data_IF_450056994732
#
_entry.id   IF_450056994732
#
_cell.length_a   1.000
_cell.length_b   1.000
_cell.length_c   1.000
_cell.angle_alpha   90.00
_cell.angle_beta   90.00
_cell.angle_gamma   90.00
#
_symmetry.space_group_name_H-M   'P 1'
#
loop_
_entity.id
_entity.type
_entity.pdbx_description
1 polymer ?
#
# COMPACT_ATOMS: atom_id res chain seq x y z
N UNK A 1 -5.77 -18.46 -3.83
CA UNK A 1 -6.71 -18.46 -2.56
C UNK A 1 -6.18 -18.51 -1.34
N UNK A 2 -6.79 -17.46 0.06
CA UNK A 2 -6.42 -17.25 1.09
C UNK A 2 -7.10 -17.78 2.26
N UNK A 3 -6.22 -18.34 3.48
CA UNK A 3 -7.16 -18.65 4.79
C UNK A 3 -5.69 -18.51 6.10
N UNK A 4 -6.38 -17.85 6.66
CA UNK A 4 -6.15 -17.63 8.02
C UNK A 4 -6.88 -18.00 9.59
N UNK A 5 -6.07 -17.69 10.41
CA UNK A 5 -6.94 -18.68 12.05
C UNK A 5 -6.02 -17.77 12.62
N UNK A 6 -6.67 -17.38 13.72
CA UNK A 6 -5.88 -16.77 14.99
C UNK A 6 -6.65 -16.76 16.18
N UNK A 7 -6.34 -17.20 17.34
CA UNK A 7 -6.67 -17.31 19.06
C UNK A 7 -5.63 -16.01 19.26
N UNK A 8 -6.16 -15.14 20.12
CA UNK A 8 -5.70 -14.54 21.43
C UNK A 8 -6.41 -14.29 22.24
N UNK A 9 -5.78 -14.98 24.06
CA UNK A 9 -6.25 -14.25 24.98
C UNK A 9 -5.53 -13.20 26.13
N UNK A 10 -6.25 -12.66 26.44
CA UNK A 10 -5.33 -11.46 27.20
C UNK A 10 -6.40 -10.53 28.27
N UNK A 11 -5.81 -9.45 28.84
CA UNK A 11 -6.17 -8.92 30.15
C UNK A 11 -5.82 -7.69 29.72
N UNK A 12 -6.51 -6.47 29.83
CA UNK A 12 -6.30 -5.27 30.22
C UNK A 12 -5.61 -4.91 31.46
N UNK A 13 -4.87 -3.67 31.66
CA UNK A 13 -4.67 -2.91 33.14
C UNK A 13 -5.71 -2.78 33.78
N UNK A 14 -5.49 -3.68 35.14
CA UNK A 14 -6.75 -3.12 35.90
C UNK A 14 -6.94 -3.73 37.40
N UNK A 15 -6.73 -5.38 37.38
CA UNK A 15 -5.94 -5.95 38.18
C UNK A 15 -4.56 -6.13 38.28
N UNK A 16 -3.58 -5.87 37.08
CA UNK A 16 -2.52 -5.92 37.42
C UNK A 16 -2.49 -4.63 36.98
N UNK A 17 -0.73 -4.26 37.03
CA UNK A 17 -0.66 -2.72 36.65
C UNK A 17 -0.02 -2.67 35.47
N UNK A 18 -0.44 -3.96 34.46
CA UNK A 18 0.29 -3.94 33.30
C UNK A 18 -1.02 -4.81 32.25
N UNK A 19 -1.20 -4.70 31.38
CA UNK A 19 -2.01 -5.25 30.66
C UNK A 19 -1.27 -6.42 29.71
N UNK A 20 -1.57 -7.80 28.99
CA UNK A 20 -1.27 -8.50 28.66
C UNK A 20 -1.82 -9.31 27.49
N UNK A 21 -1.24 -10.07 26.76
CA UNK A 21 -1.83 -10.72 25.68
C UNK A 21 -1.09 -11.78 24.98
N UNK A 22 -1.69 -12.99 24.68
CA UNK A 22 -0.81 -14.54 24.34
C UNK A 22 -1.80 -14.48 22.72
N UNK A 23 -1.24 -14.49 21.64
CA UNK A 23 -1.93 -15.01 20.76
C UNK A 23 -1.04 -16.07 19.86
N UNK A 24 -1.75 -16.52 19.10
CA UNK A 24 -0.96 -17.36 17.92
C UNK A 24 -1.66 -17.38 16.41
N UNK A 25 -1.16 -17.34 15.44
CA UNK A 25 -2.31 -17.82 14.31
C UNK A 25 -1.17 -18.15 12.87
N UNK A 26 -2.42 -18.44 12.31
CA UNK A 26 -1.62 -19.16 11.03
C UNK A 26 -2.05 -18.85 9.56
N UNK A 27 -1.50 -18.50 8.64
CA UNK A 27 -2.22 -18.12 7.32
C UNK A 27 -1.53 -19.06 6.19
N UNK A 28 -2.25 -19.12 5.16
CA UNK A 28 -1.79 -19.52 4.12
C UNK A 28 -2.12 -19.31 2.70
N UNK A 29 -1.67 -18.63 2.16
CA UNK A 29 -2.12 -18.10 0.47
C UNK A 29 -1.31 -19.31 -0.85
N UNK A 30 -2.33 -19.54 -1.74
CA UNK A 30 -2.09 -20.37 -2.83
C UNK A 30 -2.44 -18.98 -3.81
N UNK A 31 -1.30 -18.72 -4.66
CA UNK A 31 -1.35 -18.19 -5.94
C UNK A 31 -1.18 -18.74 -7.25
N UNK A 32 -1.67 -18.98 -8.41
CA UNK A 32 -1.84 -20.09 -9.18
C UNK A 32 -0.57 -19.32 -9.91
N UNK A 33 0.34 -18.05 -10.35
CA UNK A 33 1.55 -17.94 -10.80
C UNK A 33 2.63 -19.07 -10.27
N UNK A 34 3.34 -19.76 -10.83
CA UNK A 34 4.28 -20.75 -10.52
C UNK A 34 4.03 -21.22 -9.26
N UNK A 35 2.51 -21.76 -9.30
CA UNK A 35 1.99 -22.72 -8.09
C UNK A 35 2.73 -22.17 -6.74
N UNK A 36 2.65 -20.58 -6.41
CA UNK A 36 3.36 -20.30 -5.17
C UNK A 36 2.10 -20.42 -3.66
N UNK A 37 2.60 -20.94 -3.03
CA UNK A 37 2.60 -20.96 -2.16
C UNK A 37 2.95 -20.19 -0.85
N UNK A 38 2.95 -19.87 0.25
CA UNK A 38 3.11 -19.16 1.46
C UNK A 38 2.56 -19.21 2.97
N UNK A 39 3.02 -19.84 4.13
CA UNK A 39 2.66 -19.79 5.23
C UNK A 39 3.61 -18.90 6.00
N UNK A 40 2.81 -18.95 6.73
CA UNK A 40 3.53 -18.07 8.41
C UNK A 40 2.30 -18.69 9.29
N UNK A 41 3.16 -18.93 10.45
CA UNK A 41 2.79 -19.31 11.87
C UNK A 41 3.51 -18.77 12.60
N UNK A 42 2.96 -18.23 13.94
CA UNK A 42 3.28 -17.53 15.47
C UNK A 42 2.45 -17.97 16.54
N UNK A 43 3.78 -17.98 17.46
CA UNK A 43 3.13 -17.36 18.76
C UNK A 43 3.37 -16.42 20.03
N UNK A 44 3.14 -15.81 20.25
CA UNK A 44 3.63 -13.98 20.93
C UNK A 44 2.77 -13.67 22.17
N UNK A 45 3.71 -13.41 22.73
CA UNK A 45 3.14 -12.71 24.35
C UNK A 45 3.51 -11.07 23.90
N UNK A 46 2.41 -10.81 24.62
CA UNK A 46 2.63 -8.97 24.26
C UNK A 46 2.23 -8.49 25.93
N UNK A 47 3.50 -7.51 26.34
CA UNK A 47 2.73 -7.01 27.17
C UNK A 47 2.51 -5.52 26.97
N UNK A 48 1.63 -4.45 27.99
CA UNK A 48 1.34 -2.83 27.66
C UNK A 48 1.10 -1.96 29.15
N UNK A 49 2.54 -1.84 29.52
CA UNK A 49 2.82 -0.49 30.55
C UNK A 49 2.72 0.28 30.46
N UNK A 50 1.13 0.81 31.30
CA UNK A 50 0.45 2.05 31.26
C UNK A 50 1.55 2.95 32.57
N UNK A 51 2.14 4.20 31.93
CA UNK A 51 2.95 4.50 32.44
C UNK A 51 2.29 6.07 33.17
N UNK A 52 1.33 6.32 31.83
CA UNK A 52 0.19 7.68 32.11
C UNK A 52 -0.78 6.95 31.76
N UNK A 53 -1.90 8.23 31.92
CA UNK A 53 -3.28 7.56 31.28
C UNK A 53 -3.49 7.99 29.93
N UNK A 54 -2.15 8.79 29.30
CA UNK A 54 -2.37 9.18 27.49
C UNK A 54 -1.04 8.40 27.20
N UNK A 55 -0.31 7.61 28.01
CA UNK A 55 1.48 7.48 27.27
C UNK A 55 1.17 5.82 28.41
N UNK A 56 1.98 4.80 27.23
CA UNK A 56 2.12 3.27 27.62
C UNK A 56 3.33 3.26 26.86
N UNK A 57 4.38 1.97 27.69
CA UNK A 57 5.30 1.55 27.21
C UNK A 57 4.90 -0.06 26.63
N UNK A 58 5.23 -0.63 25.45
CA UNK A 58 4.49 -2.04 24.88
C UNK A 58 5.76 -2.77 24.54
N UNK A 59 5.98 -4.08 24.90
CA UNK A 59 6.85 -5.09 24.20
C UNK A 59 6.50 -6.26 24.02
N UNK A 60 6.79 -6.83 23.32
CA UNK A 60 6.33 -8.66 22.91
C UNK A 60 7.36 -9.25 22.65
N UNK A 61 7.21 -10.74 22.79
CA UNK A 61 8.07 -11.47 22.12
C UNK A 61 7.74 -12.72 21.92
N UNK A 62 8.36 -13.57 21.30
CA UNK A 62 7.34 -14.79 20.49
C UNK A 62 8.22 -15.46 19.38
N UNK A 63 8.11 -16.26 18.51
CA UNK A 63 8.52 -17.36 17.83
C UNK A 63 7.25 -17.43 16.59
N UNK A 64 8.41 -17.63 15.39
CA UNK A 64 7.72 -17.13 13.84
C UNK A 64 7.91 -18.12 13.05
N UNK A 65 7.47 -18.56 12.36
CA UNK A 65 7.75 -19.37 10.97
C UNK A 65 7.09 -19.14 10.08
N UNK A 66 8.11 -18.55 9.27
CA UNK A 66 7.65 -18.25 7.87
C UNK A 66 7.82 -18.78 6.77
N UNK A 67 7.39 -19.99 5.77
CA UNK A 67 7.91 -20.49 4.63
C UNK A 67 7.41 -20.13 3.32
N UNK A 68 7.67 -20.00 2.14
CA UNK A 68 7.06 -19.55 0.46
C UNK A 68 8.18 -20.90 -0.22
N UNK A 69 7.13 -21.08 -0.79
CA UNK A 69 7.89 -22.21 -1.97
C UNK A 69 7.17 -21.59 -3.57
N UNK A 70 7.67 -22.05 -4.70
CA UNK A 70 7.07 -21.73 -5.48
C UNK A 70 7.46 -22.94 -7.15
N UNK A 71 7.10 -23.57 -8.12
CA UNK A 71 7.46 -23.70 -9.14
C UNK A 71 8.38 -23.09 -9.93
N UNK A 72 8.95 -24.11 -10.92
CA UNK A 72 9.52 -23.35 -11.73
C UNK A 72 9.14 -22.85 -12.94
N UNK A 73 9.07 -21.49 -13.63
CA UNK A 73 8.50 -20.93 -15.10
C UNK A 73 8.94 -22.26 -16.02
N UNK A 74 8.00 -22.47 -17.02
CA UNK A 74 8.74 -23.10 -18.38
C UNK A 74 10.04 -21.65 -18.99
N UNK A 75 11.14 -22.90 -19.34
CA UNK A 75 11.55 -22.08 -20.12
C UNK A 75 11.86 -21.98 -21.55
N UNK A 76 11.97 -21.52 -22.78
CA UNK A 76 12.72 -20.93 -23.96
C UNK A 76 13.15 -21.99 -24.19
N UNK A 77 14.13 -22.29 -25.97
CA UNK A 77 14.98 -22.56 -26.30
C UNK A 77 16.10 -21.65 -25.64
N UNK A 78 16.15 -20.58 -25.77
CA UNK A 78 17.12 -19.94 -25.27
C UNK A 78 17.95 -19.60 -23.34
N UNK A 79 16.55 -20.04 -22.81
CA UNK A 79 16.89 -20.29 -21.10
C UNK A 79 15.91 -18.81 -20.77
N UNK A 80 15.11 -18.26 -21.28
CA UNK A 80 14.24 -17.13 -21.07
C UNK A 80 13.12 -17.84 -20.31
N UNK A 81 12.83 -17.09 -19.43
CA UNK A 81 11.17 -17.67 -18.79
C UNK A 81 10.01 -17.01 -20.01
N UNK A 82 8.96 -18.09 -20.06
CA UNK A 82 7.77 -18.04 -21.04
C UNK A 82 6.88 -17.93 -20.98
N UNK A 83 6.53 -16.17 -21.19
CA UNK A 83 5.24 -15.39 -20.29
C UNK A 83 3.96 -15.64 -21.32
N UNK A 84 2.53 -15.43 -20.71
CA UNK A 84 1.93 -15.37 -22.16
C UNK A 84 1.13 -13.89 -22.13
N UNK A 85 -0.14 -14.07 -23.08
CA UNK A 85 0.36 -12.47 -23.28
C UNK A 85 -0.03 -11.50 -22.65
N UNK A 86 -0.42 -11.52 -21.53
CA UNK A 86 -1.08 -10.55 -20.63
C UNK A 86 0.19 -10.59 -19.34
N UNK A 87 1.12 -11.30 -19.33
CA UNK A 87 2.46 -11.22 -18.88
C UNK A 87 2.79 -11.96 -17.87
N UNK A 88 2.22 -13.01 -17.51
CA UNK A 88 2.44 -13.91 -16.59
C UNK A 88 3.35 -15.04 -17.04
N UNK A 89 4.34 -15.82 -15.95
CA UNK A 89 5.02 -17.13 -16.34
C UNK A 89 3.93 -17.67 -16.27
N UNK A 90 4.59 -18.91 -17.15
CA UNK A 90 4.03 -20.34 -17.84
C UNK A 90 4.25 -21.60 -16.27
N UNK A 91 3.86 -21.64 -15.66
CA UNK A 91 4.21 -22.36 -14.47
C UNK A 91 4.51 -24.07 -15.26
N UNK A 92 6.07 -24.79 -14.94
CA UNK A 92 6.05 -25.67 -15.61
C UNK A 92 5.51 -26.72 -13.97
N UNK A 93 4.84 -27.45 -14.81
CA UNK A 93 4.20 -28.66 -13.81
C UNK A 93 4.77 -29.65 -12.95
N UNK A 94 6.26 -30.12 -14.00
CA UNK A 94 6.58 -31.03 -13.95
C UNK A 94 7.79 -30.69 -13.05
N UNK A 95 8.02 -28.98 -12.65
CA UNK A 95 8.97 -28.81 -11.74
C UNK A 95 8.50 -29.19 -10.62
N UNK A 96 9.34 -29.47 -9.33
CA UNK A 96 9.51 -29.89 -8.08
C UNK A 96 9.36 -28.31 -7.70
N UNK A 97 8.24 -28.15 -6.40
CA UNK A 97 8.28 -27.06 -5.66
C UNK A 97 9.62 -26.79 -4.75
N UNK A 98 9.95 -25.66 -5.62
CA UNK A 98 11.29 -25.12 -4.54
C UNK A 98 11.17 -23.94 -3.78
N UNK A 99 11.98 -23.92 -2.50
CA UNK A 99 11.51 -22.81 -1.48
C UNK A 99 12.25 -21.36 -2.21
N UNK A 100 11.46 -20.54 -1.97
CA UNK A 100 11.86 -18.87 -2.34
C UNK A 100 12.49 -18.53 -1.16
N UNK A 101 11.56 -18.30 0.32
CA UNK A 101 11.79 -18.01 1.47
C UNK A 101 11.67 -18.81 2.24
N UNK A 102 12.52 -18.99 3.56
CA UNK A 102 12.42 -19.99 5.18
C UNK A 102 12.88 -19.47 6.08
N UNK A 103 11.85 -18.69 6.72
CA UNK A 103 12.56 -18.18 7.81
C UNK A 103 11.82 -19.03 9.26
N UNK A 104 12.74 -19.42 10.58
CA UNK A 104 12.24 -19.47 11.66
C UNK A 104 13.09 -18.66 13.17
N UNK A 105 12.66 -18.35 13.85
CA UNK A 105 12.88 -18.01 15.12
C UNK A 105 12.27 -17.11 16.25
N UNK A 106 13.11 -16.40 17.38
CA UNK A 106 12.63 -16.14 17.90
C UNK A 106 12.69 -14.41 17.69
N UNK A 107 11.49 -13.81 18.06
CA UNK A 107 11.19 -12.39 17.73
C UNK A 107 10.70 -11.36 18.84
N UNK A 108 11.10 -10.59 18.79
CA UNK A 108 10.84 -9.50 20.17
C UNK A 108 10.66 -7.65 19.15
N UNK A 109 10.13 -7.00 20.17
CA UNK A 109 9.72 -5.66 19.63
C UNK A 109 9.37 -4.84 21.62
N UNK A 110 10.05 -3.48 21.57
CA UNK A 110 9.24 -2.92 22.14
C UNK A 110 8.76 -1.46 21.55
N UNK A 111 8.19 -0.94 22.28
CA UNK A 111 7.46 0.40 21.49
C UNK A 111 6.82 1.52 22.68
N UNK A 112 6.14 2.17 21.98
CA UNK A 112 5.27 3.12 22.53
C UNK A 112 3.93 3.24 21.80
N UNK A 113 2.81 3.57 23.14
CA UNK A 113 1.59 3.95 22.64
C UNK A 113 1.35 4.82 22.84
N UNK A 114 1.22 5.87 22.71
CA UNK A 114 0.68 7.76 22.85
C UNK A 114 -0.80 8.06 22.43
N UNK A 115 -1.75 8.12 23.21
CA UNK A 115 -2.96 8.62 22.94
C UNK A 115 -3.47 9.65 23.85
N UNK A 116 -3.35 10.93 23.94
CA UNK A 116 -2.97 11.91 24.30
C UNK A 116 -4.59 12.87 24.60
N UNK A 117 -5.70 12.85 23.28
CA UNK A 117 -6.59 12.63 23.48
C UNK A 117 -7.38 11.05 22.51
N UNK A 118 -9.17 11.52 22.10
CA UNK A 118 -9.63 10.14 21.44
C UNK A 118 -9.60 10.71 20.12
N UNK A 119 -8.50 11.93 19.66
CA UNK A 119 -8.62 12.19 18.34
C UNK A 119 -6.87 11.95 18.00
N UNK A 120 -5.97 11.58 18.70
CA UNK A 120 -4.58 11.25 18.44
C UNK A 120 -4.23 10.12 18.95
N UNK A 121 -3.96 9.38 17.50
CA UNK A 121 -2.94 7.68 18.74
C UNK A 121 -2.04 7.73 17.61
N UNK A 122 -0.74 7.23 18.74
CA UNK A 122 0.34 7.13 18.13
C UNK A 122 0.56 6.06 18.62
N UNK A 123 0.94 4.52 17.59
CA UNK A 123 1.82 3.55 18.20
C UNK A 123 3.02 3.52 16.77
N UNK A 124 4.27 3.21 17.77
CA UNK A 124 5.68 2.85 17.31
C UNK A 124 6.34 2.17 17.64
N UNK A 125 6.69 1.18 17.10
CA UNK A 125 7.59 0.00 17.32
C UNK A 125 9.01 -0.23 16.65
N UNK A 126 10.24 -0.85 17.68
CA UNK A 126 11.25 -1.59 16.81
C UNK A 126 11.42 -2.88 17.67
N UNK A 127 12.11 -3.72 16.75
CA UNK A 127 12.58 -4.97 16.90
C UNK A 127 13.18 -5.75 16.10
N UNK A 128 13.31 -6.95 16.75
CA UNK A 128 14.25 -7.93 15.62
C UNK A 128 13.27 -9.12 15.21
N UNK A 129 12.39 -9.21 13.86
CA UNK A 129 11.98 -9.88 12.60
C UNK A 129 13.14 -10.40 11.76
N UNK A 130 12.38 -11.55 10.87
CA UNK A 130 12.91 -11.63 10.00
C UNK A 130 14.46 -11.21 9.09
N UNK A 131 14.97 -12.16 10.27
CA UNK A 131 16.59 -12.06 10.41
C UNK A 131 17.23 -10.86 10.74
N UNK A 132 17.18 -9.30 10.80
CA UNK A 132 16.95 -8.00 11.18
C UNK A 132 16.10 -7.40 12.13
N UNK A 133 16.65 -5.94 12.10
CA UNK A 133 15.98 -5.03 12.77
C UNK A 133 14.86 -4.98 12.13
N UNK A 134 13.21 -4.69 13.12
CA UNK A 134 12.36 -3.76 12.19
C UNK A 134 11.55 -2.94 12.92
N UNK A 135 10.98 -1.62 11.89
CA UNK A 135 10.37 -0.58 12.36
C UNK A 135 9.21 -0.35 12.20
N UNK A 136 8.35 -0.26 13.00
CA UNK A 136 6.54 -0.07 12.39
C UNK A 136 6.16 0.92 13.15
N UNK A 137 4.95 1.61 12.73
CA UNK A 137 4.66 2.97 13.44
C UNK A 137 3.38 3.14 12.77
N UNK A 138 2.28 3.71 13.44
CA UNK A 138 0.80 4.54 12.74
C UNK A 138 0.71 5.26 13.90
N UNK A 139 0.89 6.87 13.04
CA UNK A 139 -0.04 7.62 13.82
C UNK A 139 -0.85 8.19 13.32
N UNK A 140 -2.34 8.33 13.39
CA UNK A 140 -3.59 8.68 13.14
C UNK A 140 -4.04 10.00 13.96
N UNK A 141 -4.21 11.19 13.30
CA UNK A 141 -4.27 12.48 13.90
C UNK A 141 -5.79 13.16 13.60
N UNK A 142 -7.03 13.27 13.83
CA UNK A 142 -8.18 13.44 13.57
C UNK A 142 -7.96 14.91 14.54
N UNK A 143 -7.88 16.29 13.40
CA UNK A 143 -7.58 17.51 14.09
C UNK A 143 -8.85 18.00 14.28
N UNK A 144 -9.66 18.11 13.39
CA UNK A 144 -11.31 17.97 13.76
C UNK A 144 -12.18 17.50 12.84
N UNK A 145 -13.35 17.42 12.45
CA UNK A 145 -14.61 16.85 12.13
C UNK A 145 -13.70 16.69 10.40
N UNK A 146 -13.30 18.03 9.87
CA UNK A 146 -12.87 18.43 8.86
C UNK A 146 -11.68 17.88 8.19
N UNK A 147 -10.74 17.35 9.30
CA UNK A 147 -9.30 17.53 8.86
C UNK A 147 -8.59 16.59 9.82
N UNK A 148 -7.98 15.54 9.00
CA UNK A 148 -7.59 14.84 9.62
C UNK A 148 -5.90 14.76 8.98
N UNK A 149 -4.97 13.90 9.38
CA UNK A 149 -3.78 13.13 9.04
C UNK A 149 -3.23 11.93 9.75
N UNK A 150 -2.33 11.57 8.86
CA UNK A 150 -2.10 9.99 9.50
C UNK A 150 -0.96 9.75 8.66
N UNK A 151 0.41 9.33 9.69
CA UNK A 151 1.49 8.47 8.85
C UNK A 151 1.56 7.30 9.13
N UNK A 152 2.04 6.08 7.97
CA UNK A 152 2.14 4.71 8.66
C UNK A 152 3.31 4.37 8.02
N UNK A 153 4.52 3.57 9.46
CA UNK A 153 5.51 2.71 8.86
C UNK A 153 5.50 1.41 8.68
N UNK A 154 6.02 0.52 7.89
CA UNK A 154 5.29 -0.63 8.20
C UNK A 154 6.89 -1.67 7.33
N UNK A 155 7.28 -2.85 7.80
CA UNK A 155 8.17 -3.68 7.68
C UNK A 155 7.73 -5.47 7.89
N UNK A 156 7.08 -6.13 6.79
CA UNK A 156 6.94 -7.07 6.83
C UNK A 156 7.51 -8.06 5.54
N UNK A 157 7.23 -9.58 6.15
CA UNK A 157 7.09 -10.50 4.26
C UNK A 157 5.57 -10.81 4.17
N UNK A 158 5.40 -10.56 2.97
CA UNK A 158 3.91 -10.41 2.66
C UNK A 158 4.41 -11.33 0.91
N UNK A 159 2.80 -10.94 0.22
CA UNK A 159 2.68 -11.53 -0.96
C UNK A 159 1.94 -10.20 -1.79
N UNK A 160 1.86 -10.06 -2.59
CA UNK A 160 1.40 -9.18 -3.48
C UNK A 160 -0.41 -9.17 -3.24
N UNK A 161 -0.89 -10.47 -2.66
CA UNK A 161 -2.37 -10.75 -2.09
C UNK A 161 -2.68 -10.04 -1.25
N UNK A 162 -2.24 -10.12 0.26
CA UNK A 162 -1.65 -9.63 1.40
C UNK A 162 -1.64 -8.22 1.51
N UNK A 163 -0.89 -7.53 0.76
CA UNK A 163 -0.75 -6.29 0.76
C UNK A 163 -1.37 -5.40 -0.15
N UNK A 164 -2.51 -6.12 -0.89
CA UNK A 164 -3.19 -5.30 -1.39
C UNK A 164 -4.55 -5.62 -0.88
N UNK A 165 -4.77 -6.58 -0.44
CA UNK A 165 -6.16 -6.88 0.98
C UNK A 165 -5.52 -6.19 2.20
N UNK A 166 -4.69 -5.77 2.66
CA UNK A 166 -4.19 -4.73 3.58
C UNK A 166 -4.19 -3.36 3.40
N UNK A 167 -4.49 -3.11 2.16
CA UNK A 167 -4.30 -1.44 1.76
C UNK A 167 -6.04 -1.29 1.72
N UNK A 168 -6.87 -2.27 1.02
CA UNK A 168 -7.95 -2.22 0.64
C UNK A 168 -8.62 -1.97 2.45
N UNK A 169 -8.19 -3.14 3.54
CA UNK A 169 -8.77 -2.74 4.57
C UNK A 169 -8.84 -1.86 5.69
N UNK A 170 -7.91 -1.25 4.94
CA UNK A 170 -7.55 0.30 5.59
C UNK A 170 -8.15 1.73 5.03
N UNK A 171 -9.04 1.40 3.89
CA UNK A 171 -9.78 2.23 2.83
C UNK A 171 -10.86 2.32 3.86
N UNK A 172 -11.37 3.58 3.95
CA UNK A 172 -12.66 4.51 4.81
C UNK A 172 -13.80 4.18 3.93
N UNK A 173 -14.90 3.92 4.73
CA UNK A 173 -16.13 3.47 4.10
C UNK A 173 -16.51 4.67 3.61
N UNK A 174 -16.31 5.84 3.51
CA UNK A 174 -16.84 6.94 3.06
C UNK A 174 -15.19 7.55 2.85
N UNK A 175 -14.95 8.05 1.14
CA UNK A 175 -14.01 8.45 0.49
C UNK A 175 -14.13 9.22 -0.62
N UNK A 176 -13.21 10.02 -1.09
CA UNK A 176 -13.37 10.67 -2.52
C UNK A 176 -12.59 10.00 -3.72
N UNK A 177 -12.19 9.70 -4.32
CA UNK A 177 -11.28 9.72 -5.32
C UNK A 177 -11.12 10.57 -6.41
N UNK A 178 -9.98 10.94 -6.90
CA UNK A 178 -9.17 11.38 -7.81
C UNK A 178 -9.40 10.88 -8.71
N UNK A 179 -10.32 10.79 -9.84
CA UNK A 179 -9.92 10.28 -11.42
C UNK A 179 -9.47 10.84 -12.41
N UNK A 180 -8.50 10.65 -13.10
CA UNK A 180 -8.34 11.39 -14.67
C UNK A 180 -8.95 11.71 -15.47
N UNK A 181 -9.41 12.34 -16.09
CA UNK A 181 -10.59 12.99 -16.70
C UNK A 181 -10.43 12.52 -18.20
N UNK A 182 -9.30 11.80 -18.36
CA UNK A 182 -9.19 11.38 -19.25
C UNK A 182 -8.94 9.60 -20.12
N UNK A 183 -8.41 9.34 -18.94
CA UNK A 183 -7.82 7.75 -19.01
C UNK A 183 -9.03 6.73 -17.86
N UNK A 184 -9.76 7.75 -17.26
CA UNK A 184 -10.75 7.37 -15.55
C UNK A 184 -10.33 6.51 -14.96
N UNK A 185 -8.36 6.71 -14.93
CA UNK A 185 -7.55 5.57 -13.60
C UNK A 185 -7.95 6.83 -12.52
N UNK A 186 -7.68 6.07 -11.41
CA UNK A 186 -7.36 7.12 -10.30
C UNK A 186 -6.07 6.94 -9.96
N UNK A 187 -5.34 7.76 -8.98
CA UNK A 187 -3.99 8.25 -8.94
C UNK A 187 -3.62 7.45 -7.71
N UNK A 188 -3.90 6.37 -6.92
CA UNK A 188 -3.45 5.31 -5.80
C UNK A 188 -4.06 6.02 -4.51
N UNK A 189 -4.49 7.00 -4.47
CA UNK A 189 -4.62 7.91 -3.15
C UNK A 189 -6.10 7.67 -3.03
N UNK A 190 -6.81 7.18 -1.94
CA UNK A 190 -8.49 7.68 -1.49
C UNK A 190 -8.34 8.92 -0.38
N UNK A 191 -8.90 9.48 -0.23
CA UNK A 191 -9.26 10.62 1.03
C UNK A 191 -10.36 10.66 1.70
N UNK A 192 -9.98 10.18 2.66
CA UNK A 192 -11.54 9.66 3.73
C UNK A 192 -12.85 11.14 3.94
N UNK A 193 -13.60 10.71 3.66
CA UNK A 193 -14.89 11.42 3.84
C UNK A 193 -15.11 12.13 5.35
N UNK A 194 -15.85 13.03 6.13
CA UNK A 194 -16.06 13.58 7.23
C UNK A 194 -16.08 12.48 7.94
N UNK A 195 -15.13 12.66 9.34
CA UNK A 195 -15.40 11.96 10.26
C UNK A 195 -14.72 10.27 9.65
N UNK A 196 -13.70 9.88 8.96
CA UNK A 196 -13.58 8.53 8.20
C UNK A 196 -11.99 8.74 8.16
N UNK A 197 -11.09 9.69 9.01
CA UNK A 197 -9.59 9.72 8.76
C UNK A 197 -9.07 10.43 7.57
N UNK A 198 -7.60 10.21 7.63
CA UNK A 198 -7.25 10.88 6.25
C UNK A 198 -7.44 10.34 4.87
N UNK A 199 -7.23 8.90 4.80
CA UNK A 199 -7.84 7.90 3.54
C UNK A 199 -6.53 6.83 3.99
N UNK A 200 -6.48 6.41 2.46
CA UNK A 200 -5.41 5.22 2.45
C UNK A 200 -4.70 5.37 0.91
N UNK A 201 -3.60 5.04 0.56
CA UNK A 201 -2.72 4.56 -0.41
C UNK A 201 -2.82 3.46 -0.97
N UNK A 202 -2.83 2.96 -2.06
CA UNK A 202 -2.87 1.74 -2.50
C UNK A 202 -1.47 1.58 -3.55
N UNK A 203 -0.85 2.76 -3.76
CA UNK A 203 0.06 3.20 -4.69
C UNK A 203 1.55 2.16 -4.84
N UNK A 204 1.62 1.85 -3.46
CA UNK A 204 3.08 1.11 -2.79
C UNK A 204 2.62 -0.78 -3.47
N UNK A 205 1.27 -0.81 -3.37
CA UNK A 205 1.04 -2.46 -3.75
C UNK A 205 0.32 -2.42 -5.38
N UNK A 206 0.05 -1.48 -5.85
CA UNK A 206 0.21 -1.49 -7.52
C UNK A 206 0.77 -1.16 -8.25
N UNK A 207 2.13 -0.86 -8.23
CA UNK A 207 3.28 -0.22 -8.84
C UNK A 207 3.96 -1.62 -9.67
N UNK A 208 4.08 -2.61 -8.88
CA UNK A 208 4.76 -3.33 -9.53
C UNK A 208 3.85 -4.55 -9.57
N UNK A 209 2.98 -5.70 -10.12
CA UNK A 209 2.15 -6.89 -10.16
C UNK A 209 3.14 -8.20 -10.14
N UNK A 210 4.37 -7.89 -9.31
CA UNK A 210 5.17 -9.26 -8.96
C UNK A 210 4.63 -10.06 -8.04
N UNK A 211 3.87 -11.00 -8.56
CA UNK A 211 3.81 -12.10 -7.45
C UNK A 211 4.30 -13.16 -6.86
N UNK A 212 5.36 -11.98 -6.65
CA UNK A 212 6.63 -13.20 -5.79
C UNK A 212 6.38 -13.17 -3.84
N UNK A 213 6.92 -13.99 -3.26
CA UNK A 213 7.53 -13.01 -1.71
C UNK A 213 8.16 -11.79 -1.59
N UNK A 214 8.30 -11.13 -0.67
CA UNK A 214 8.98 -10.32 -0.50
C UNK A 214 8.78 -9.64 0.85
N UNK A 215 9.82 -8.86 1.31
CA UNK A 215 10.16 -8.45 2.04
C UNK A 215 9.55 -6.55 1.95
N UNK A 216 8.64 -6.56 2.14
CA UNK A 216 7.81 -5.12 2.27
C UNK A 216 8.72 -4.08 3.35
N UNK A 217 9.00 -2.87 2.83
CA UNK A 217 9.26 -1.79 3.81
C UNK A 217 8.40 -0.40 3.23
N UNK A 218 8.54 0.55 3.96
CA UNK A 218 7.60 1.49 3.16
C UNK A 218 7.29 2.68 4.55
N UNK A 219 7.05 4.00 4.46
CA UNK A 219 6.39 4.82 5.16
C UNK A 219 5.61 5.86 4.38
N UNK A 220 4.39 6.27 4.68
CA UNK A 220 3.29 6.86 3.94
C UNK A 220 3.10 7.99 4.70
N UNK A 221 2.60 8.94 4.44
CA UNK A 221 1.84 10.16 5.01
C UNK A 221 0.49 10.30 3.94
N UNK A 222 -0.59 10.93 4.66
CA UNK A 222 -1.71 11.37 4.32
C UNK A 222 -2.32 12.46 4.45
N UNK A 223 -3.00 13.28 3.96
CA UNK A 223 -3.33 14.05 5.20
C UNK A 223 -4.26 15.08 4.12
N UNK A 224 -5.76 15.26 4.86
CA UNK A 224 -7.08 16.17 3.92
C UNK A 224 -8.09 16.86 4.90
N UNK A 225 -8.14 17.85 4.06
CA UNK A 225 -8.95 18.89 4.76
C UNK A 225 -10.13 19.50 3.98
N UNK A 226 -11.25 19.65 4.56
CA UNK A 226 -12.24 20.32 3.66
C UNK A 226 -13.11 21.20 4.86
N UNK A 227 -13.00 22.62 4.05
CA UNK A 227 -13.45 23.73 4.53
C UNK A 227 -14.72 24.36 3.97
N UNK A 228 -15.79 24.25 4.47
CA UNK A 228 -16.70 24.92 3.62
C UNK A 228 -17.05 24.41 2.04
N UNK A 229 -16.46 25.14 0.68
CA UNK A 229 -16.60 24.37 -0.38
C UNK A 229 -15.41 24.20 -0.81
N UNK A 230 -14.21 24.20 -0.15
CA UNK A 230 -13.07 23.43 -0.61
C UNK A 230 -12.60 22.41 0.19
N UNK A 231 -12.62 21.16 -0.93
CA UNK A 231 -11.69 20.07 0.13
C UNK A 231 -10.51 19.74 -0.73
N UNK A 232 -9.80 19.24 0.01
CA UNK A 232 -8.13 18.85 -0.69
C UNK A 232 -7.06 17.98 0.15
N UNK A 233 -6.78 17.33 -0.40
CA UNK A 233 -5.83 16.31 0.04
C UNK A 233 -4.37 15.72 -0.61
N UNK A 234 -3.53 15.87 0.44
CA UNK A 234 -2.26 15.23 0.38
C UNK A 234 -2.03 13.65 0.44
N UNK A 235 -1.28 12.89 -0.13
CA UNK A 235 -0.55 11.73 0.04
C UNK A 235 0.88 11.53 -0.61
N UNK A 236 1.58 11.47 0.15
CA UNK A 236 2.97 10.80 -0.18
C UNK A 236 3.66 9.80 0.79
N UNK A 237 4.67 8.72 -0.36
CA UNK A 237 5.19 7.71 0.50
C UNK A 237 6.38 7.19 -0.21
N UNK A 238 7.37 6.54 0.64
CA UNK A 238 8.13 5.45 0.12
C UNK A 238 8.12 4.18 0.31
N UNK A 239 8.57 3.08 -0.56
CA UNK A 239 8.12 1.76 -0.65
C UNK A 239 9.31 0.92 -1.12
N UNK A 240 9.82 0.30 -0.57
CA UNK A 240 10.62 -0.85 -1.04
C UNK A 240 10.58 -1.94 -0.68
N UNK A 241 11.15 -2.73 -1.84
CA UNK A 241 10.24 -4.29 -1.65
C UNK A 241 12.07 -5.40 -2.24
N UNK A 242 11.89 -6.28 -1.31
CA UNK A 242 13.36 -6.60 -2.02
C UNK A 242 12.91 -8.26 -1.80
N UNK A 243 12.67 -8.64 -2.85
CA UNK A 243 12.06 -10.07 -4.00
C UNK A 243 12.74 -11.62 -3.27
N UNK A 244 11.98 -12.59 -2.89
CA UNK A 244 12.77 -13.65 -2.74
C UNK A 244 12.16 -14.75 -3.63
N UNK A 245 12.83 -15.52 -4.11
CA UNK A 245 12.71 -16.34 -5.43
C UNK A 245 13.60 -17.48 -5.16
N UNK A 246 13.18 -18.57 -5.57
CA UNK A 246 14.63 -19.96 -5.98
C UNK A 246 15.33 -19.45 -7.07
N UNK A 247 16.64 -19.74 -6.66
CA UNK A 247 17.68 -19.49 -7.87
C UNK A 247 17.54 -20.36 -8.65
N UNK A 248 17.31 -19.94 -10.15
CA UNK A 248 16.73 -20.60 -11.47
C UNK A 248 17.78 -19.68 -12.38
N UNK A 249 18.78 -20.40 -13.08
CA UNK A 249 19.74 -20.13 -14.19
C UNK A 249 18.41 -19.17 -15.49
N UNK A 250 19.27 -17.92 -15.46
CA UNK A 250 18.38 -16.55 -16.33
C UNK A 250 17.21 -16.52 -15.62
N UNK A 251 17.01 -16.38 -14.40
CA UNK A 251 15.85 -15.67 -13.80
C UNK A 251 16.34 -15.06 -12.59
N UNK A 252 16.95 -13.99 -12.72
CA UNK A 252 17.70 -12.99 -11.22
C UNK A 252 16.77 -12.06 -10.41
N UNK A 253 15.42 -12.80 -10.26
CA UNK A 253 14.66 -11.99 -9.26
C UNK A 253 15.01 -12.05 -7.72
N UNK A 254 15.68 -13.11 -7.68
CA UNK A 254 16.04 -13.34 -6.07
C UNK A 254 16.85 -12.24 -5.41
N UNK A 255 16.66 -12.02 -4.35
CA UNK A 255 17.25 -10.80 -3.96
C UNK A 255 17.19 -9.42 -4.50
N UNK A 256 16.68 -9.03 -5.50
CA UNK A 256 16.59 -7.41 -6.17
C UNK A 256 15.70 -7.23 -5.26
N UNK A 257 16.26 -5.73 -5.12
CA UNK A 257 15.42 -5.17 -4.34
C UNK A 257 14.77 -3.90 -5.25
N UNK A 258 13.34 -3.63 -5.33
CA UNK A 258 12.82 -2.41 -6.19
C UNK A 258 12.70 -0.96 -5.04
N UNK A 259 12.23 -0.41 -5.27
CA UNK A 259 12.27 1.29 -5.01
C UNK A 259 11.18 1.94 -5.53
N UNK A 260 10.02 2.41 -4.81
CA UNK A 260 8.85 3.58 -5.31
C UNK A 260 8.94 5.04 -4.81
N UNK A 261 8.93 5.96 -4.83
CA UNK A 261 8.25 7.27 -4.62
C UNK A 261 7.04 8.18 -5.12
N UNK A 262 6.68 7.94 -4.50
CA UNK A 262 4.83 8.61 -4.99
C UNK A 262 4.59 9.81 -3.90
N UNK A 263 4.23 10.44 -4.90
CA UNK A 263 3.04 11.85 -4.19
C UNK A 263 1.73 11.98 -4.45
N UNK A 264 0.44 12.82 -4.38
CA UNK A 264 -0.63 12.60 -4.81
C UNK A 264 -1.24 13.70 -3.90
N UNK A 265 -2.00 14.73 -5.21
CA UNK A 265 -2.48 15.37 -4.89
C UNK A 265 -3.87 16.00 -5.13
N UNK A 266 -4.97 16.86 -4.45
CA UNK A 266 -6.16 16.46 -4.97
C UNK A 266 -6.98 17.66 -4.16
N UNK A 267 -7.83 18.86 -5.35
CA UNK A 267 -8.67 19.87 -4.61
C UNK A 267 -9.80 20.24 -5.26
N UNK A 268 -11.03 19.67 -4.48
CA UNK A 268 -12.37 19.92 -5.04
C UNK A 268 -13.15 21.23 -4.52
N UNK A 269 -13.54 22.33 -5.56
CA UNK A 269 -13.91 23.29 -5.04
C UNK A 269 -15.29 23.72 -5.63
N UNK A 270 -16.23 23.47 -4.87
CA UNK A 270 -17.57 23.31 -5.27
C UNK A 270 -17.92 24.86 -5.21
N UNK A 271 -18.05 25.59 -6.36
CA UNK A 271 -18.78 27.25 -7.00
C UNK A 271 -20.17 27.71 -6.31
N UNK A 272 -20.63 26.56 -6.42
CA UNK A 272 -21.95 26.82 -6.23
C UNK A 272 -23.06 25.34 -6.42
N UNK A 273 -24.13 25.03 -6.25
CA UNK A 273 -25.12 23.80 -6.29
C UNK A 273 -24.37 23.05 -8.08
N UNK A 274 -24.19 23.86 -8.48
CA UNK A 274 -24.70 23.28 -10.20
C UNK A 274 -23.00 23.55 -10.97
N UNK A 275 -21.81 23.88 -10.02
CA UNK A 275 -20.82 23.90 -10.82
C UNK A 275 -19.78 23.47 -9.40
N UNK A 276 -19.05 22.67 -10.19
CA UNK A 276 -17.51 22.48 -9.43
C UNK A 276 -16.44 22.71 -9.98
N UNK A 277 -15.07 22.82 -9.38
CA UNK A 277 -13.90 22.41 -9.95
C UNK A 277 -13.23 20.87 -9.59
N UNK A 278 -12.24 20.21 -10.30
CA UNK A 278 -11.28 18.99 -9.41
C UNK A 278 -10.34 19.40 -10.32
N UNK A 279 -9.62 18.93 -9.08
CA UNK A 279 -7.95 19.08 -9.89
C UNK A 279 -7.14 18.24 -9.27
N UNK A 280 -6.39 17.33 -9.76
CA UNK A 280 -5.64 16.53 -9.49
C UNK A 280 -4.09 16.41 -10.05
N UNK A 281 -3.15 15.77 -8.98
CA UNK A 281 -1.34 15.99 -9.37
C UNK A 281 -1.08 14.60 -9.01
N UNK A 282 0.18 13.95 -9.64
CA UNK A 282 0.63 13.00 -9.17
C UNK A 282 2.25 13.02 -9.49
N UNK A 283 3.38 12.52 -9.03
CA UNK A 283 4.30 11.75 -8.93
C UNK A 283 4.48 10.51 -8.64
N UNK A 284 5.09 10.01 -9.76
CA UNK A 284 5.89 7.95 -9.22
C UNK A 284 7.01 8.52 -10.15
N UNK A 285 8.10 7.74 -9.25
CA UNK A 285 9.45 7.43 -9.28
C UNK A 285 9.21 6.14 -9.37
N UNK A 286 10.03 5.18 -9.84
CA UNK A 286 9.71 3.70 -9.85
C UNK A 286 11.43 3.58 -10.00
N UNK A 287 12.30 1.96 -9.56
CA UNK A 287 13.28 1.69 -9.78
C UNK A 287 13.28 0.49 -9.44
N UNK A 288 13.43 -0.37 -10.71
CA UNK A 288 12.97 -1.91 -10.50
C UNK A 288 14.08 -2.87 -9.50
N UNK A 289 15.16 -1.88 -9.37
CA UNK A 289 16.77 -2.52 -9.09
C UNK A 289 16.93 -3.75 -9.41
N UNK A 290 16.78 -3.94 -10.92
CA UNK A 290 17.45 -4.93 -11.83
C UNK A 290 18.35 -4.32 -13.13
N UNK A 291 19.92 -5.36 -12.88
CA UNK A 291 20.82 -4.11 -13.34
C UNK A 291 20.23 -3.96 -15.11
N UNK A 292 20.15 -2.53 -15.77
CA UNK A 292 19.90 -2.75 -16.73
C UNK A 292 18.95 -2.41 -17.14
N UNK A 293 17.68 -2.91 -16.00
CA UNK A 293 15.89 -1.87 -16.15
C UNK A 293 16.21 -0.32 -16.42
N UNK A 294 15.83 0.04 -16.78
CA UNK A 294 15.26 1.57 -16.75
C UNK A 294 14.39 2.14 -15.26
N UNK A 295 15.22 3.49 -14.85
CA UNK A 295 13.98 3.94 -14.18
C UNK A 295 12.80 4.79 -14.47
N UNK A 296 12.04 4.45 -13.80
CA UNK A 296 10.39 5.30 -14.13
C UNK A 296 10.64 6.78 -13.77
N UNK A 297 9.94 7.92 -14.31
CA UNK A 297 9.53 9.11 -13.30
C UNK A 297 8.07 9.64 -14.38
N UNK A 298 7.08 9.52 -13.85
CA UNK A 298 5.53 9.95 -14.09
C UNK A 298 5.50 11.22 -13.21
N UNK A 299 4.82 12.20 -13.56
CA UNK A 299 4.30 13.69 -13.44
C UNK A 299 3.38 13.76 -13.80
N UNK A 300 1.87 13.97 -13.29
CA UNK A 300 0.91 14.33 -14.05
C UNK A 300 0.07 15.23 -13.34
N UNK A 301 -0.91 16.04 -13.79
CA UNK A 301 -2.07 16.81 -13.55
C UNK A 301 -3.43 16.88 -14.23
N UNK A 302 -4.39 16.98 -13.73
CA UNK A 302 -5.57 17.53 -14.45
C UNK A 302 -6.25 18.39 -13.54
N UNK A 303 -7.10 19.57 -14.66
CA UNK A 303 -7.87 20.30 -13.81
C UNK A 303 -9.13 20.00 -14.69
N UNK A 304 -10.66 20.35 -14.35
CA UNK A 304 -11.69 19.86 -14.63
C UNK A 304 -12.65 20.61 -13.96
N UNK A 305 -13.23 21.21 -14.65
CA UNK A 305 -14.53 21.86 -14.72
C UNK A 305 -15.89 21.59 -15.15
N UNK A 306 -17.04 21.44 -14.10
CA UNK A 306 -18.09 20.52 -14.71
C UNK A 306 -19.44 21.68 -14.00
N UNK A 307 -20.33 21.91 -15.23
CA UNK A 307 -21.94 22.42 -14.88
C UNK A 307 -22.75 21.90 -15.30
N UNK A 308 -23.46 21.64 -14.71
CA UNK A 308 -25.23 21.20 -15.09
C UNK A 308 -26.04 22.38 -14.99
N UNK A 309 -26.45 22.38 -16.04
CA UNK A 309 -27.49 23.25 -16.63
C UNK A 309 -28.71 23.37 -16.68
N UNK A 310 -29.28 21.90 -15.95
CA UNK A 310 -30.33 21.62 -15.53
C UNK A 310 -30.12 19.89 -14.80
N UNK A 311 -31.60 19.55 -14.50
CA UNK A 311 -31.43 18.20 -14.00
C UNK A 311 -30.90 16.95 -14.76
N UNK A 312 -31.12 17.48 -16.48
CA UNK A 312 -30.86 16.27 -17.76
C UNK A 312 -29.53 16.75 -18.36
N UNK A 313 -29.24 18.08 -18.07
CA UNK A 313 -28.06 18.34 -19.19
C UNK A 313 -26.81 18.78 -17.84
N UNK A 314 -25.46 18.47 -18.41
CA UNK A 314 -24.28 18.83 -17.63
C UNK A 314 -23.06 19.22 -18.59
N UNK A 315 -22.57 19.93 -18.62
CA UNK A 315 -21.06 20.34 -19.14
C UNK A 315 -19.66 19.58 -18.70
N UNK A 316 -18.94 19.60 -19.57
CA UNK A 316 -17.59 19.43 -18.70
C UNK A 316 -16.42 19.37 -19.62
N UNK A 317 -15.57 20.59 -19.08
CA UNK A 317 -13.95 20.95 -19.72
C UNK A 317 -13.29 20.43 -18.78
N UNK A 318 -11.98 19.32 -19.52
CA UNK A 318 -10.61 18.96 -18.92
C UNK A 318 -9.89 19.15 -19.63
N UNK A 319 -8.46 19.48 -18.89
CA UNK A 319 -7.29 19.80 -19.29
C UNK A 319 -6.40 19.15 -18.60
N UNK A 320 -5.37 18.38 -18.53
CA UNK A 320 -4.02 17.65 -18.61
C UNK A 320 -3.24 17.45 -19.21
N UNK A 321 -1.73 17.56 -18.15
CA UNK A 321 -0.69 17.79 -18.83
C UNK A 321 0.47 16.19 -17.96
N UNK A 322 0.70 15.73 -19.09
CA UNK A 322 1.70 14.64 -18.32
C UNK A 322 2.84 14.38 -18.85
N UNK A 323 4.37 14.34 -18.17
CA UNK A 323 5.58 14.07 -18.00
C UNK A 323 5.84 13.33 -17.81
N UNK A 324 6.80 12.12 -18.33
CA UNK A 324 6.95 10.49 -18.48
C UNK A 324 8.61 10.67 -18.93
N UNK A 325 8.64 10.37 -18.37
CA UNK A 325 10.96 9.86 -18.13
C UNK A 325 11.09 8.24 -17.86
N UNK A 326 11.71 7.97 -19.13
CA UNK A 326 12.69 6.69 -19.02
C UNK A 326 13.66 6.68 -18.82
N UNK A 327 14.30 6.18 -18.35
CA UNK A 327 16.40 6.18 -18.17
C UNK A 327 16.77 5.69 -19.48
N UNK A 328 17.46 6.35 -20.30
CA UNK A 328 17.86 6.11 -21.65
C UNK A 328 16.62 5.81 -22.60
N UNK A 329 15.77 6.73 -22.33
CA UNK A 329 15.11 6.79 -23.60
C UNK A 329 14.64 8.63 -23.64
N UNK A 330 14.14 9.13 -24.38
CA UNK A 330 13.33 10.84 -24.89
C UNK A 330 12.42 10.51 -23.96
N UNK A 331 12.33 11.59 -23.19
CA UNK A 331 11.44 11.89 -22.12
C UNK A 331 9.98 12.79 -23.23
N UNK A 332 8.83 12.48 -22.48
CA UNK A 332 7.52 12.73 -23.20
C UNK A 332 7.05 13.18 -22.58
N UNK A 333 6.52 14.75 -23.39
CA UNK A 333 6.02 15.77 -22.75
C UNK A 333 4.50 15.61 -23.07
N UNK A 334 2.78 15.11 -22.81
CA UNK A 334 1.92 15.74 -23.59
C UNK A 334 0.42 15.96 -22.56
N UNK A 335 0.27 17.19 -23.74
CA UNK A 335 -1.10 17.93 -23.08
C UNK A 335 -2.32 17.31 -23.49
N UNK A 336 -3.59 17.49 -22.76
CA UNK A 336 -4.78 16.79 -23.09
C UNK A 336 -5.50 17.61 -23.32
N UNK A 337 -6.77 17.76 -23.82
CA UNK A 337 -8.03 18.86 -23.34
C UNK A 337 -9.23 18.28 -23.54
N UNK A 338 -10.38 18.25 -23.22
CA UNK A 338 -11.60 17.28 -23.73
C UNK A 338 -12.70 18.20 -23.21
N UNK A 339 -13.55 18.36 -24.35
CA UNK A 339 -15.43 18.76 -24.08
C UNK A 339 -16.20 17.85 -23.60
N UNK A 340 -16.67 18.05 -22.86
CA UNK A 340 -17.69 16.49 -22.98
C UNK A 340 -19.04 17.09 -22.25
N UNK A 341 -20.75 16.99 -23.28
CA UNK A 341 -21.73 16.95 -22.86
C UNK A 341 -22.77 15.73 -22.33
N UNK A 342 -23.25 15.87 -21.38
CA UNK A 342 -23.87 14.88 -21.15
C UNK A 342 -25.78 15.05 -20.76
N UNK A 343 -26.68 14.28 -21.74
CA UNK A 343 -28.10 14.46 -21.54
C UNK A 343 -28.37 13.30 -21.25
N UNK A 344 -29.48 13.20 -19.74
CA UNK A 344 -29.88 11.84 -19.12
C UNK A 344 -31.72 11.91 -19.77
N UNK A 345 -31.77 11.13 -20.38
CA UNK A 345 -33.38 10.84 -20.88
C UNK A 345 -34.25 10.54 -19.25
#
# INVERSE_FOLDING_TARGET
MRHSAGLSVGMKSGLLPFGWTVSGGYSREDASQLDQRYEGKFARADIVVPLTPTFAVTGGAGYEKISASQRDPVLDASGNPVVTPDGRYVTDPASPRRLSYDTSGFIWDTGVLWRPSRRTSLEAKVGRRYGGMTYTGDLSWQISENESFQVGAYDGITTFGQQVGGALSRVPTRFVVSRDPFSNQFGGCVFGGEGQGAGACLSPALQSVSQGVYRSRGVGAIYRKTSGPLSWGIAAGYAQRKFFAPPVAGFATNGTTDASIYAQGGVTYQIDDVSIIDTSTYINWFDAGVAGAPRVLGVGGTASYRHNFGPRLSGAVAFGLYYNSIEGVESSLVGAAQLGARYTF
#
